data_IF_571108421054
#
_entry.id   IF_571108421054
#
_cell.length_a   1.000
_cell.length_b   1.000
_cell.length_c   1.000
_cell.angle_alpha   90.00
_cell.angle_beta   90.00
_cell.angle_gamma   90.00
#
_symmetry.space_group_name_H-M   'P 1'
#
loop_
_entity.id
_entity.type
_entity.pdbx_description
1 polymer ?
#
# COMPACT_ATOMS: atom_id res chain seq x y z
N UNK A 1 -11.70 2.51 24.85
CA UNK A 1 -11.39 1.18 24.63
C UNK A 1 -10.05 0.72 23.74
N UNK A 2 -9.45 1.46 22.38
CA UNK A 2 -8.44 1.74 22.09
C UNK A 2 -7.40 1.00 23.38
N UNK A 3 -7.01 1.99 23.97
CA UNK A 3 -5.63 2.05 25.25
C UNK A 3 -5.89 0.99 26.07
N UNK A 4 -7.22 -0.25 26.23
CA UNK A 4 -7.35 -0.75 27.06
C UNK A 4 -6.81 -2.18 25.74
N UNK A 5 -7.18 -2.34 25.17
CA UNK A 5 -7.02 -3.52 23.85
C UNK A 5 -5.26 -3.24 23.11
N UNK A 6 -4.59 -1.74 23.57
CA UNK A 6 -3.54 -1.99 23.03
C UNK A 6 -2.42 -0.97 23.98
N UNK A 7 -2.23 -2.30 25.74
CA UNK A 7 -1.40 -1.67 26.70
C UNK A 7 0.24 -1.00 26.04
N UNK A 8 0.27 0.16 26.53
CA UNK A 8 1.63 0.48 25.79
C UNK A 8 2.94 -0.43 26.37
N UNK A 9 3.96 -0.59 25.50
CA UNK A 9 5.16 -1.89 26.13
C UNK A 9 6.10 -0.83 25.67
N UNK A 10 6.63 -0.46 27.53
CA UNK A 10 8.17 0.42 27.05
C UNK A 10 8.75 0.01 26.12
N UNK A 11 9.07 -1.21 25.63
CA UNK A 11 10.08 -1.29 24.82
C UNK A 11 9.83 -1.48 23.14
N UNK A 12 8.58 -0.60 22.75
CA UNK A 12 7.98 -0.70 22.18
C UNK A 12 8.06 1.01 21.22
N UNK A 13 8.99 0.91 20.15
CA UNK A 13 8.99 2.49 19.46
C UNK A 13 7.96 2.68 18.01
N UNK A 14 7.79 3.40 18.15
CA UNK A 14 6.51 4.09 17.03
C UNK A 14 7.00 3.56 15.83
N UNK A 15 8.50 3.91 15.43
CA UNK A 15 9.28 3.35 14.28
C UNK A 15 9.71 2.31 14.46
N UNK A 16 9.20 1.01 14.29
CA UNK A 16 9.64 -0.39 14.66
C UNK A 16 10.77 -0.91 13.70
N UNK A 17 10.73 -0.17 12.65
CA UNK A 17 11.53 -0.62 11.17
C UNK A 17 12.99 0.31 11.24
N UNK A 18 13.07 1.13 11.97
CA UNK A 18 13.70 2.34 11.43
C UNK A 18 13.14 3.38 10.54
N UNK A 19 12.18 3.10 9.49
CA UNK A 19 11.64 3.63 8.11
C UNK A 19 12.49 5.40 8.35
N UNK A 20 12.51 5.68 9.07
CA UNK A 20 13.15 7.32 9.59
C UNK A 20 14.51 7.64 9.06
N UNK A 21 15.25 6.85 9.56
CA UNK A 21 16.92 7.07 9.26
C UNK A 21 17.18 6.61 7.83
N UNK A 22 16.37 5.68 7.08
CA UNK A 22 16.61 5.39 6.16
C UNK A 22 16.00 6.40 4.98
N UNK A 23 14.81 7.74 5.42
CA UNK A 23 14.58 8.63 4.67
C UNK A 23 15.50 9.32 3.82
N UNK A 24 15.49 9.73 2.79
CA UNK A 24 16.35 10.47 2.35
C UNK A 24 15.76 11.70 1.90
N UNK A 25 14.54 11.79 1.44
CA UNK A 25 13.59 13.04 1.76
C UNK A 25 12.46 12.60 2.17
N UNK A 26 11.79 13.37 2.67
CA UNK A 26 10.20 13.42 3.55
C UNK A 26 9.00 12.48 2.73
N UNK A 27 8.92 10.84 3.44
CA UNK A 27 7.97 10.64 2.87
C UNK A 27 8.46 9.49 1.52
N UNK A 28 9.71 9.41 1.72
CA UNK A 28 10.46 8.50 0.18
C UNK A 28 11.75 7.35 1.82
N UNK A 29 11.26 6.36 1.63
CA UNK A 29 12.21 5.46 2.09
C UNK A 29 13.19 4.88 1.41
N UNK A 30 14.51 4.60 1.74
CA UNK A 30 15.50 3.68 0.52
C UNK A 30 15.98 2.77 1.74
N UNK A 31 15.52 1.79 1.45
CA UNK A 31 16.59 1.02 2.53
C UNK A 31 17.79 -0.29 1.76
N UNK A 32 16.62 -0.45 1.04
CA UNK A 32 16.99 -1.41 -0.31
C UNK A 32 17.94 -1.07 -1.60
N UNK A 33 19.09 -1.55 -1.71
CA UNK A 33 19.58 -1.09 -2.91
C UNK A 33 18.71 -0.87 -4.46
N UNK A 34 17.48 -1.34 -4.78
CA UNK A 34 17.02 -1.42 -5.63
C UNK A 34 15.48 -1.22 -5.80
N UNK A 35 14.90 -0.90 -4.40
CA UNK A 35 13.89 -0.45 -3.95
C UNK A 35 13.65 0.52 -3.27
N UNK A 36 12.35 1.32 -3.39
CA UNK A 36 12.50 2.57 -2.54
C UNK A 36 10.74 2.48 -2.07
N UNK A 37 10.09 2.85 -1.02
CA UNK A 37 8.64 3.03 -0.40
C UNK A 37 8.43 4.77 -0.41
N UNK A 38 7.53 5.11 -1.34
CA UNK A 38 6.95 6.20 -1.58
C UNK A 38 5.91 6.28 -0.69
N UNK A 39 5.69 7.07 0.36
CA UNK A 39 4.31 7.74 1.36
C UNK A 39 3.80 8.96 1.30
N UNK A 40 3.16 8.88 -0.31
CA UNK A 40 2.26 9.99 -0.62
C UNK A 40 1.46 10.70 0.56
N UNK A 41 0.60 10.02 1.50
CA UNK A 41 -0.48 10.70 2.44
C UNK A 41 -0.32 9.79 3.57
N UNK A 42 -0.85 10.22 5.02
CA UNK A 42 -1.10 9.49 5.99
C UNK A 42 -2.49 9.22 6.66
N UNK A 43 -3.21 8.58 5.43
CA UNK A 43 -4.56 8.54 5.71
C UNK A 43 -4.84 7.05 5.28
N UNK A 44 -5.72 6.25 6.46
CA UNK A 44 -6.16 4.99 6.03
C UNK A 44 -7.66 5.04 5.94
N UNK A 45 -8.31 3.68 5.44
CA UNK A 45 -9.32 3.64 5.75
C UNK A 45 -9.32 2.75 6.92
N UNK A 46 -8.58 2.15 7.38
CA UNK A 46 -8.53 1.28 8.98
C UNK A 46 -7.08 1.73 9.49
N UNK A 47 -6.67 1.55 10.43
CA UNK A 47 -5.88 2.09 11.29
C UNK A 47 -5.39 0.30 11.99
N UNK A 48 -4.60 -0.12 11.10
CA UNK A 48 -3.86 -1.78 11.90
C UNK A 48 -3.27 -1.28 13.15
N UNK A 49 -3.80 -2.83 13.56
CA UNK A 49 -3.01 -2.77 14.58
C UNK A 49 -1.40 -2.96 15.05
N UNK A 50 -0.88 -3.86 13.69
CA UNK A 50 0.15 -4.35 13.41
C UNK A 50 1.04 -3.44 12.76
N UNK A 51 0.15 -1.80 12.38
CA UNK A 51 0.54 -0.98 11.49
C UNK A 51 2.65 -0.69 12.14
N UNK A 52 3.06 -0.79 11.12
CA UNK A 52 5.01 -0.46 11.46
C UNK A 52 4.66 0.89 10.76
N UNK A 53 4.18 2.10 10.66
CA UNK A 53 4.04 3.49 10.36
C UNK A 53 2.97 3.95 11.30
N UNK A 54 2.43 3.77 12.50
CA UNK A 54 2.38 4.16 13.60
C UNK A 54 2.70 5.54 14.00
N UNK A 55 4.14 5.78 13.52
CA UNK A 55 5.27 7.00 13.84
C UNK A 55 4.30 8.17 12.31
N UNK A 56 3.64 7.86 11.35
CA UNK A 56 3.43 8.69 10.48
C UNK A 56 1.64 8.77 9.99
N UNK A 57 1.29 7.29 10.25
CA UNK A 57 -0.46 7.06 10.24
C UNK A 57 -1.23 7.27 11.18
N UNK A 58 -2.01 8.25 10.35
CA UNK A 58 -3.15 9.04 11.45
C UNK A 58 -2.84 10.36 11.63
N UNK A 59 -4.09 10.58 13.02
CA UNK A 59 -3.42 12.10 13.51
C UNK A 59 -2.51 12.09 14.59
N UNK A 60 -2.13 13.20 14.93
CA UNK A 60 -1.49 13.28 16.14
C UNK A 60 -2.19 13.16 17.55
N UNK A 61 -1.78 12.83 18.79
CA UNK A 61 -2.08 12.23 19.84
C UNK A 61 -1.66 13.02 20.78
N UNK A 62 -2.20 13.22 22.24
CA UNK A 62 -1.78 14.00 23.28
C UNK A 62 -0.12 13.26 23.67
N UNK A 63 -0.25 11.90 23.35
CA UNK A 63 1.24 11.18 23.79
C UNK A 63 1.95 11.29 22.64
N UNK A 64 1.45 11.49 21.14
CA UNK A 64 2.44 11.24 20.00
C UNK A 64 2.30 12.01 18.82
N UNK A 65 3.56 12.94 18.53
CA UNK A 65 3.25 13.66 17.49
C UNK A 65 4.01 12.75 16.15
N UNK A 66 3.26 13.01 15.12
CA UNK A 66 3.18 12.54 13.87
C UNK A 66 4.13 13.16 12.89
N UNK A 67 5.31 12.17 12.35
CA UNK A 67 5.54 12.47 11.06
C UNK A 67 4.83 13.35 10.12
N UNK A 68 4.83 14.38 9.42
CA UNK A 68 3.87 14.90 8.77
C UNK A 68 3.87 14.32 7.26
N UNK A 69 3.39 13.67 6.75
CA UNK A 69 3.06 12.74 5.08
C UNK A 69 1.94 13.57 4.50
N UNK A 70 1.03 14.29 4.78
CA UNK A 70 -0.18 14.96 4.58
C UNK A 70 0.29 14.77 2.77
N UNK A 71 -0.76 15.14 2.05
CA UNK A 71 -0.57 15.46 0.50
C UNK A 71 0.22 16.54 0.07
N UNK A 72 1.23 16.85 -0.39
CA UNK A 72 1.48 17.66 -0.92
C UNK A 72 2.58 17.81 -1.73
N UNK A 73 2.63 18.38 -2.93
CA UNK A 73 3.23 18.47 -4.18
C UNK A 73 4.70 18.47 -4.55
N UNK A 74 4.95 19.32 -3.39
CA UNK A 74 6.41 20.00 -3.06
C UNK A 74 7.29 18.76 -2.71
N UNK A 75 6.84 17.89 -1.78
CA UNK A 75 7.31 17.25 -1.19
C UNK A 75 7.56 15.56 -2.28
N UNK A 76 5.92 15.49 -3.03
CA UNK A 76 6.69 14.52 -4.16
C UNK A 76 7.26 14.67 -5.25
N UNK A 77 7.15 16.04 -5.77
CA UNK A 77 8.34 16.68 -6.41
C UNK A 77 9.97 16.09 -6.22
N UNK A 78 10.03 16.40 -4.58
CA UNK A 78 11.30 16.26 -3.93
C UNK A 78 11.80 14.42 -3.63
N UNK A 79 10.79 14.04 -3.75
CA UNK A 79 10.87 12.32 -3.66
C UNK A 79 10.70 11.84 -5.41
N UNK A 80 10.22 12.31 -6.34
CA UNK A 80 10.55 11.60 -7.82
C UNK A 80 11.78 12.01 -8.14
N UNK A 81 12.36 13.51 -7.58
CA UNK A 81 13.12 13.63 -7.81
C UNK A 81 14.42 12.78 -7.66
N UNK A 82 14.46 12.48 -6.24
CA UNK A 82 15.49 11.69 -5.97
C UNK A 82 15.28 10.19 -6.63
N UNK A 83 14.53 9.67 -6.99
CA UNK A 83 14.16 8.78 -7.51
C UNK A 83 14.39 8.46 -9.07
N UNK A 84 14.45 9.69 -9.81
CA UNK A 84 14.84 9.20 -10.82
C UNK A 84 16.54 10.06 -11.08
N UNK A 85 16.96 10.59 -10.65
CA UNK A 85 18.54 10.70 -9.99
C UNK A 85 19.03 9.29 -9.98
N UNK A 86 18.44 8.16 -9.44
CA UNK A 86 19.02 7.01 -9.18
C UNK A 86 18.58 5.77 -10.19
N UNK A 87 19.88 5.49 -10.97
CA UNK A 87 18.88 4.12 -11.98
C UNK A 87 19.31 3.14 -11.04
N UNK A 88 19.51 2.62 -9.77
CA UNK A 88 19.75 1.30 -9.69
C UNK A 88 18.12 1.38 -8.71
N UNK A 89 17.35 2.18 -8.58
CA UNK A 89 16.21 2.21 -7.85
C UNK A 89 14.93 1.45 -9.07
N UNK A 90 14.79 0.34 -9.25
CA UNK A 90 13.71 -0.19 -9.96
C UNK A 90 12.45 -0.54 -9.55
N UNK A 91 12.22 -0.46 -8.13
CA UNK A 91 10.93 -0.96 -7.66
C UNK A 91 10.51 0.31 -6.42
N UNK A 92 9.68 0.86 -7.21
CA UNK A 92 8.76 1.80 -6.03
C UNK A 92 7.55 1.24 -5.73
N UNK A 93 7.19 1.29 -4.21
CA UNK A 93 6.14 0.79 -3.39
C UNK A 93 5.31 1.97 -2.94
N UNK A 94 4.17 2.43 -3.80
CA UNK A 94 3.57 3.27 -3.05
C UNK A 94 2.53 2.86 -1.93
N UNK A 95 2.55 3.19 -1.12
CA UNK A 95 1.55 2.80 0.74
C UNK A 95 1.44 4.56 0.98
N UNK A 96 2.08 4.76 2.31
CA UNK A 96 1.77 5.92 2.84
C UNK A 96 1.07 5.48 4.48
N UNK A 97 0.15 6.20 4.40
CA UNK A 97 -0.96 5.53 4.78
C UNK A 97 -1.76 4.06 4.56
N UNK A 98 -3.05 4.36 3.10
CA UNK A 98 -3.75 3.70 2.34
C UNK A 98 -3.23 3.99 0.59
N UNK A 99 -2.58 3.77 -0.13
CA UNK A 99 -2.73 3.75 -1.34
C UNK A 99 -4.32 4.25 -1.72
N UNK A 100 -5.38 3.29 -1.65
CA UNK A 100 -6.48 3.47 -1.81
C UNK A 100 -7.12 4.63 -1.33
N UNK A 101 -6.86 5.52 -0.86
CA UNK A 101 -7.41 6.87 -0.17
C UNK A 101 -6.66 8.13 -1.42
N UNK A 102 -6.26 7.58 -2.21
CA UNK A 102 -5.92 8.51 -3.23
C UNK A 102 -6.94 9.51 -4.41
N UNK A 103 -7.09 10.09 -4.67
CA UNK A 103 -8.24 10.58 -5.77
C UNK A 103 -7.33 10.17 -6.62
N UNK A 104 -8.33 9.58 -7.69
CA UNK A 104 -8.09 9.62 -9.15
C UNK A 104 -6.51 10.40 -9.97
N UNK A 105 -6.49 11.44 -9.63
CA UNK A 105 -6.14 12.63 -10.60
C UNK A 105 -4.40 12.09 -9.87
N UNK A 106 -4.23 11.97 -8.20
CA UNK A 106 -3.38 11.78 -7.70
C UNK A 106 -2.73 10.23 -7.78
N UNK A 107 -3.76 8.88 -8.06
CA UNK A 107 -3.12 8.11 -8.95
C UNK A 107 -2.81 8.32 -10.21
N UNK A 108 -3.17 9.05 -11.16
CA UNK A 108 -2.77 9.40 -12.36
C UNK A 108 -1.28 9.78 -12.29
N UNK A 109 -1.14 11.26 -11.71
CA UNK A 109 0.42 11.86 -11.17
C UNK A 109 1.24 11.20 -11.16
N UNK A 110 1.27 10.33 -9.72
CA UNK A 110 2.44 9.22 -9.28
C UNK A 110 2.14 7.82 -10.07
N UNK A 111 1.13 7.65 -10.90
CA UNK A 111 1.70 6.47 -11.50
C UNK A 111 2.27 7.04 -12.90
N UNK A 112 1.64 7.73 -13.67
CA UNK A 112 2.53 8.15 -14.65
C UNK A 112 3.80 8.83 -14.55
N UNK A 113 4.00 9.48 -13.79
CA UNK A 113 4.91 9.97 -13.22
C UNK A 113 6.73 8.77 -13.26
N UNK A 114 5.99 8.17 -12.04
CA UNK A 114 6.99 6.72 -12.08
C UNK A 114 6.88 5.90 -13.31
N UNK A 115 6.08 5.53 -13.84
CA UNK A 115 6.00 4.40 -14.54
C UNK A 115 6.98 5.16 -16.30
N UNK A 116 7.24 6.62 -15.99
CA UNK A 116 7.96 7.09 -17.43
C UNK A 116 9.18 7.24 -16.69
N UNK A 117 9.86 7.10 -15.78
CA UNK A 117 11.34 6.85 -15.22
C UNK A 117 12.08 5.67 -15.91
N UNK A 118 13.21 6.27 -16.68
CA UNK A 118 13.98 5.25 -17.11
C UNK A 118 14.45 4.01 -16.23
N UNK A 119 14.89 4.50 -15.31
CA UNK A 119 15.21 3.10 -14.00
C UNK A 119 14.17 2.46 -13.57
N UNK A 120 12.72 3.22 -13.66
CA UNK A 120 11.66 2.36 -12.44
C UNK A 120 11.45 1.44 -13.58
N UNK A 121 10.91 -0.28 -12.94
CA UNK A 121 10.59 -1.38 -13.72
C UNK A 121 9.39 -1.76 -13.74
N UNK A 122 8.88 -1.58 -11.90
CA UNK A 122 8.23 -2.06 -11.09
C UNK A 122 7.07 -1.03 -10.43
N UNK A 123 6.36 -0.70 -10.51
CA UNK A 123 5.31 -0.21 -9.42
C UNK A 123 4.36 -0.66 -8.81
N UNK A 124 4.33 -0.87 -7.58
CA UNK A 124 3.52 -1.74 -6.18
C UNK A 124 2.47 -0.59 -5.56
N UNK A 125 1.43 -0.67 -6.18
CA UNK A 125 0.40 0.15 -4.99
C UNK A 125 -0.33 -0.80 -3.73
N UNK A 126 0.18 -0.48 -2.95
CA UNK A 126 0.12 -0.91 -1.40
C UNK A 126 -0.99 -0.35 -1.03
N UNK A 127 -2.04 -1.67 -0.57
CA UNK A 127 -2.95 -1.38 -0.02
C UNK A 127 -3.60 -2.46 0.67
N UNK A 128 -4.75 -2.49 1.97
CA UNK A 128 -5.52 -2.64 2.37
C UNK A 128 -7.20 -2.80 2.07
N UNK A 129 -7.44 -1.76 1.36
CA UNK A 129 -8.60 -1.18 0.59
C UNK A 129 -9.74 -2.47 0.57
N UNK A 130 -8.87 -3.21 -1.00
CA UNK A 130 -9.58 -4.51 -0.96
C UNK A 130 -10.23 -5.74 0.04
N UNK A 131 -9.22 -5.75 1.37
CA UNK A 131 -10.38 -6.15 2.43
C UNK A 131 -10.94 -5.80 3.10
N UNK A 132 -10.97 -4.74 3.41
CA UNK A 132 -11.99 -3.92 4.42
C UNK A 132 -12.62 -2.77 3.72
N UNK A 133 -12.60 -2.34 2.34
CA UNK A 133 -13.50 -1.34 2.11
C UNK A 133 -13.89 -1.70 0.10
N UNK A 134 -13.73 -3.34 -0.12
CA UNK A 134 -14.34 -3.97 -1.53
C UNK A 134 -14.85 -2.95 -2.27
N UNK A 135 -16.24 -2.21 -1.27
CA UNK A 135 -17.04 -2.17 -2.43
C UNK A 135 -16.59 -0.95 -3.49
N UNK A 136 -15.54 0.31 -2.91
CA UNK A 136 -14.92 1.19 -3.57
C UNK A 136 -14.51 0.77 -4.88
N UNK A 137 -14.38 -0.32 -5.05
CA UNK A 137 -13.79 -0.80 -6.62
C UNK A 137 -15.03 -1.13 -7.61
N UNK A 138 -16.09 -1.28 -6.60
CA UNK A 138 -17.15 -1.77 -7.80
C UNK A 138 -18.26 -0.46 -8.00
N UNK A 139 -17.87 0.50 -7.05
CA UNK A 139 -18.82 2.18 -6.70
C UNK A 139 -18.09 3.58 -7.38
N UNK A 140 -16.59 3.28 -6.93
CA UNK A 140 -15.81 4.54 -7.60
C UNK A 140 -15.22 4.09 -9.01
N UNK A 141 -16.33 4.37 -9.96
CA UNK A 141 -15.46 4.36 -11.30
C UNK A 141 -14.12 5.15 -11.71
N UNK A 142 -14.20 6.37 -11.26
CA UNK A 142 -12.82 7.06 -11.28
C UNK A 142 -11.85 6.89 -10.86
N UNK A 143 -11.48 6.33 -9.49
CA UNK A 143 -10.58 5.60 -9.26
C UNK A 143 -10.01 4.24 -9.94
N UNK A 144 -11.30 3.42 -10.20
CA UNK A 144 -10.90 1.89 -10.38
C UNK A 144 -10.37 2.65 -11.90
N UNK A 145 -10.23 3.29 -13.28
CA UNK A 145 -10.41 3.90 -14.11
C UNK A 145 -8.99 4.55 -14.57
N UNK A 146 -8.63 5.17 -13.54
CA UNK A 146 -7.12 6.07 -12.76
C UNK A 146 -6.28 4.87 -12.81
N UNK A 147 -6.55 3.61 -11.95
CA UNK A 147 -5.90 2.60 -11.74
C UNK A 147 -5.43 1.86 -12.63
N UNK A 148 -6.48 1.63 -13.26
CA UNK A 148 -6.27 0.69 -15.10
C UNK A 148 -5.33 1.47 -15.77
N UNK A 149 -6.11 2.76 -16.08
CA UNK A 149 -5.09 3.77 -16.97
C UNK A 149 -3.60 3.31 -16.66
N UNK A 150 -3.15 3.61 -15.32
CA UNK A 150 -1.68 3.21 -15.01
C UNK A 150 -1.11 2.02 -15.49
N UNK A 151 -2.00 1.06 -15.21
CA UNK A 151 -1.47 -0.60 -15.22
C UNK A 151 -1.14 -0.65 -16.86
N UNK A 152 -2.14 -0.09 -18.03
CA UNK A 152 -2.02 -0.21 -19.21
C UNK A 152 -0.84 1.07 -19.50
N UNK A 153 -0.50 1.88 -18.83
CA UNK A 153 0.67 2.52 -19.60
C UNK A 153 2.05 2.11 -19.30
N UNK A 154 1.90 1.39 -17.84
CA UNK A 154 3.17 0.40 -17.79
C UNK A 154 3.09 -0.73 -18.58
N UNK A 155 1.95 -1.23 -19.01
CA UNK A 155 2.12 -2.34 -19.76
C UNK A 155 2.90 -2.11 -21.31
N UNK A 156 1.97 -0.69 -21.74
CA UNK A 156 3.04 -0.23 -23.26
C UNK A 156 4.11 0.20 -23.28
N UNK A 157 4.55 0.28 -21.66
CA UNK A 157 5.84 0.76 -21.69
C UNK A 157 7.19 -0.41 -20.75
N UNK A 158 6.30 -1.80 -21.01
CA UNK A 158 7.39 -2.85 -20.70
C UNK A 158 7.08 -3.00 -19.65
N UNK A 159 6.52 -1.89 -18.39
CA UNK A 159 6.76 -1.98 -16.97
C UNK A 159 5.97 -3.02 -16.16
N UNK A 160 5.89 -3.25 -15.12
CA UNK A 160 5.05 -3.72 -14.10
C UNK A 160 4.30 -2.48 -13.31
N UNK A 161 3.26 -3.23 -13.28
CA UNK A 161 2.10 -2.22 -12.39
C UNK A 161 0.83 -2.90 -11.75
N UNK A 162 1.41 -3.16 -10.16
CA UNK A 162 0.80 -4.23 -9.53
C UNK A 162 0.04 -3.27 -8.15
N UNK A 163 -1.34 -4.19 -7.65
CA UNK A 163 -2.36 -4.13 -6.46
C UNK A 163 -0.78 -5.23 -5.48
N UNK A 164 -0.78 -4.59 -4.36
CA UNK A 164 -0.38 -5.07 -3.14
C UNK A 164 -1.56 -5.11 -2.30
N UNK A 165 -2.02 -6.16 -2.27
CA UNK A 165 -2.99 -6.16 -1.14
C UNK A 165 -3.12 -6.69 0.09
N UNK A 166 -3.72 -6.85 1.47
CA UNK A 166 -3.19 -7.32 2.71
C UNK A 166 -4.21 -7.86 3.36
N UNK A 167 -4.44 -9.26 2.66
CA UNK A 167 -5.42 -10.27 3.20
C UNK A 167 -4.81 -10.96 4.39
N UNK A 168 -5.27 -10.90 5.44
CA UNK A 168 -4.39 -11.93 6.80
C UNK A 168 -5.40 -13.39 6.79
N UNK A 169 -6.90 -13.07 6.50
CA UNK A 169 -7.58 -14.26 7.58
C UNK A 169 -8.44 -14.22 6.22
N UNK A 170 -8.85 -15.75 6.07
CA UNK A 170 -10.30 -16.45 5.18
C UNK A 170 -11.73 -15.46 5.22
N UNK A 171 -11.95 -15.10 6.24
CA UNK A 171 -13.05 -14.14 6.32
C UNK A 171 -12.94 -12.73 5.99
N UNK A 172 -12.12 -12.13 6.03
CA UNK A 172 -11.75 -10.82 4.89
C UNK A 172 -12.38 -11.75 3.79
N UNK A 173 -12.76 -12.40 2.74
CA UNK A 173 -12.65 -13.01 1.57
C UNK A 173 -14.38 -12.95 1.80
N UNK A 174 -15.31 -12.20 1.82
CA UNK A 174 -16.22 -12.12 1.51
C UNK A 174 -16.98 -12.22 0.05
N UNK A 175 -18.60 -12.37 -0.31
CA UNK A 175 -19.02 -12.07 -1.40
C UNK A 175 -18.75 -10.13 -2.26
N UNK A 176 -18.67 -9.39 -1.30
CA UNK A 176 -18.47 -8.42 -2.07
C UNK A 176 -16.94 -8.02 -2.40
N UNK A 177 -16.03 -8.98 -1.41
CA UNK A 177 -14.80 -8.86 -1.78
C UNK A 177 -14.18 -9.60 -3.12
N UNK A 178 -15.21 -10.86 -3.76
CA UNK A 178 -14.84 -11.60 -4.64
C UNK A 178 -15.18 -10.79 -6.09
N UNK A 179 -16.67 -10.24 -5.75
CA UNK A 179 -17.09 -9.33 -6.79
C UNK A 179 -16.17 -7.93 -7.39
N UNK A 180 -15.31 -7.57 -5.90
CA UNK A 180 -14.31 -6.60 -6.38
C UNK A 180 -13.18 -7.09 -7.18
N UNK A 181 -12.86 -8.11 -6.67
CA UNK A 181 -11.16 -8.99 -6.97
C UNK A 181 -11.62 -9.23 -8.35
N UNK A 182 -12.53 -9.75 -8.65
CA UNK A 182 -13.20 -10.24 -10.54
C UNK A 182 -12.93 -9.21 -11.03
N UNK A 183 -13.42 -7.96 -10.42
CA UNK A 183 -13.57 -6.55 -11.18
C UNK A 183 -12.64 -6.29 -11.99
N UNK A 184 -11.17 -6.14 -10.32
CA UNK A 184 -9.96 -6.01 -11.14
C UNK A 184 -8.91 -6.62 -11.99
N UNK A 185 -9.71 -8.56 -11.67
CA UNK A 185 -9.02 -9.10 -12.82
C UNK A 185 -9.28 -8.76 -14.31
N UNK A 186 -10.95 -8.47 -15.04
CA UNK A 186 -11.25 -8.31 -15.69
C UNK A 186 -10.97 -7.34 -16.48
N UNK A 187 -10.54 -6.35 -15.28
CA UNK A 187 -9.35 -4.89 -16.24
C UNK A 187 -7.64 -5.38 -16.35
N UNK A 188 -7.40 -6.67 -16.04
CA UNK A 188 -6.33 -6.80 -15.94
C UNK A 188 -5.47 -6.46 -14.95
N UNK A 189 -5.99 -5.89 -14.11
CA UNK A 189 -4.94 -5.73 -12.89
C UNK A 189 -4.77 -6.60 -12.34
N UNK A 190 -2.98 -6.83 -12.14
CA UNK A 190 -2.98 -7.97 -11.06
C UNK A 190 -2.89 -7.53 -9.63
N UNK A 191 -3.23 -8.73 -8.93
CA UNK A 191 -3.36 -8.91 -7.70
C UNK A 191 -2.15 -9.57 -6.57
N UNK A 192 -1.63 -9.00 -6.16
CA UNK A 192 -0.74 -9.90 -4.88
C UNK A 192 -0.89 -9.57 -3.47
N UNK A 193 -0.49 -10.97 -2.98
CA UNK A 193 -0.94 -10.47 -1.35
C UNK A 193 0.31 -10.46 -0.57
N UNK A 194 0.48 -10.00 0.95
CA UNK A 194 1.09 -9.81 1.79
C UNK A 194 0.20 -10.15 3.25
N UNK A 195 0.43 -10.80 3.51
CA UNK A 195 -0.11 -11.45 5.12
C UNK A 195 0.73 -11.19 6.21
N UNK A 196 0.47 -10.54 7.34
CA UNK A 196 1.24 -10.60 8.24
C UNK A 196 1.02 -11.87 9.14
N UNK A 197 1.55 -12.51 9.97
CA UNK A 197 1.36 -13.55 10.95
C UNK A 197 0.97 -13.03 12.54
N UNK A 198 -0.54 -13.06 12.66
CA UNK A 198 -0.51 -12.63 13.50
C UNK A 198 -1.56 -13.53 14.49
N UNK A 199 -0.47 -13.51 15.78
CA UNK A 199 -0.93 -14.70 16.71
C UNK A 199 -2.42 -14.48 17.16
N UNK A 200 -3.13 -15.60 17.35
CA UNK A 200 -3.95 -16.07 17.35
C UNK A 200 -5.24 -15.80 16.54
N UNK A 201 -4.62 -15.21 15.27
CA UNK A 201 -5.81 -14.71 14.42
C UNK A 201 -5.61 -15.67 12.43
N UNK A 202 -3.85 -16.06 12.60
CA UNK A 202 -3.88 -16.73 11.42
C UNK A 202 -2.25 -17.36 11.69
N UNK A 203 -2.26 -17.71 12.83
CA UNK A 203 -1.26 -18.63 13.08
C UNK A 203 -1.32 -20.18 12.91
N UNK A 204 -1.93 -20.67 12.74
CA UNK A 204 -2.25 -22.26 12.59
C UNK A 204 -2.30 -22.42 11.09
N UNK A 205 -1.75 -23.35 10.54
CA UNK A 205 -1.87 -24.10 9.20
C UNK A 205 -3.01 -24.06 8.62
N UNK A 206 -4.58 -24.27 9.25
CA UNK A 206 -5.88 -24.73 8.41
C UNK A 206 -6.08 -23.00 8.03
N UNK A 207 -6.01 -21.81 8.96
CA UNK A 207 -6.45 -20.99 8.56
C UNK A 207 -5.32 -20.20 7.42
N UNK A 208 -3.97 -20.28 7.14
CA UNK A 208 -3.17 -19.82 6.24
C UNK A 208 -3.75 -20.77 4.83
N UNK A 209 -3.71 -22.06 5.22
CA UNK A 209 -3.91 -23.19 3.94
C UNK A 209 -5.32 -22.58 3.32
N UNK A 210 -6.44 -22.06 4.37
CA UNK A 210 -7.92 -21.86 3.42
C UNK A 210 -7.61 -20.51 3.01
N UNK A 211 -7.15 -19.08 3.51
CA UNK A 211 -6.67 -18.32 2.81
C UNK A 211 -5.70 -18.58 1.88
N UNK A 212 -5.02 -18.96 1.60
CA UNK A 212 -3.94 -19.31 0.26
C UNK A 212 -5.13 -19.87 -0.82
N UNK A 213 -5.74 -20.69 -0.21
CA UNK A 213 -7.39 -21.09 -1.44
C UNK A 213 -8.20 -19.76 -1.91
N UNK A 214 -8.54 -19.61 -1.05
CA UNK A 214 -9.57 -18.60 -0.89
C UNK A 214 -8.98 -17.24 -2.27
N UNK A 215 -7.38 -17.30 -1.78
CA UNK A 215 -7.13 -15.70 -2.49
C UNK A 215 -7.46 -16.61 -3.75
N UNK A 216 -5.89 -17.60 -4.07
CA UNK A 216 -6.15 -18.08 -5.28
C UNK A 216 -7.66 -18.19 -6.60
N UNK A 217 -8.80 -18.71 -5.53
CA UNK A 217 -10.48 -18.76 -5.95
C UNK A 217 -10.40 -17.01 -6.75
N UNK A 218 -10.01 -16.09 -6.70
CA UNK A 218 -10.27 -14.85 -6.47
C UNK A 218 -9.29 -13.93 -7.65
N UNK A 219 -8.63 -14.70 -8.03
CA UNK A 219 -7.22 -14.28 -8.96
C UNK A 219 -6.09 -13.51 -8.20
N UNK A 220 -5.57 -13.53 -6.81
CA UNK A 220 -4.80 -12.98 -5.91
C UNK A 220 -3.33 -14.15 -5.50
N UNK A 221 -2.48 -13.65 -5.59
CA UNK A 221 -1.14 -14.09 -5.77
C UNK A 221 -0.35 -13.71 -4.76
#
# INVERSE_FOLDING_TARGET
VASRMLPDHPKLGLDSLHEQEDAPVPGLTHRYADKALFLPLDTCPVYCRFCTRSYAVGNDTELVDKVNLRVDAERWAKAFQYISERPELEDIVVSGGDAYQLRPEQIRLIGETLVKMENVRRVRIATKGPAVMPQKILTDHDWLDAVTHVVDLGRRLHKEVVIHTHFNHPNEITGITRDAMLKLFERGITVRNQSVMIRHVNDDAETMRLLVKRLGHVHVH
#
